data_IF_454009446902
#
_entry.id   IF_454009446902
#
_cell.length_a   1.000
_cell.length_b   1.000
_cell.length_c   1.000
_cell.angle_alpha   90.00
_cell.angle_beta   90.00
_cell.angle_gamma   90.00
#
_symmetry.space_group_name_H-M   'P 1'
#
loop_
_entity.id
_entity.type
_entity.pdbx_description
1 polymer ?
#
# COMPACT_ATOMS: atom_id res chain seq x y z
N UNK A 1 -2.94 1.71 10.48
CA UNK A 1 -1.42 1.90 10.85
C UNK A 1 -0.57 2.33 9.93
N UNK A 2 -0.04 3.19 10.07
CA UNK A 2 1.31 4.46 9.17
C UNK A 2 2.37 4.06 8.62
N UNK A 3 2.91 3.39 7.81
CA UNK A 3 4.40 3.31 7.29
C UNK A 3 4.84 4.19 6.25
N UNK A 4 6.12 4.58 6.30
CA UNK A 4 6.64 5.28 5.07
C UNK A 4 7.76 3.96 4.36
N UNK A 5 7.87 4.20 2.99
CA UNK A 5 8.71 3.61 2.46
C UNK A 5 9.63 3.90 1.75
N UNK A 6 11.02 3.68 1.05
CA UNK A 6 11.97 4.96 0.54
C UNK A 6 12.23 4.17 -0.99
N UNK A 7 11.50 2.81 -1.29
CA UNK A 7 11.41 2.11 -2.38
C UNK A 7 9.99 1.78 -2.65
N UNK A 8 8.95 2.88 -2.49
CA UNK A 8 7.89 2.57 -2.85
C UNK A 8 7.21 1.70 -4.19
N UNK A 9 8.14 1.98 -5.38
CA UNK A 9 7.88 0.92 -6.38
C UNK A 9 8.64 -0.50 -6.06
N UNK A 10 9.18 -0.66 -6.05
CA UNK A 10 9.78 -2.41 -4.78
C UNK A 10 9.02 -2.51 -4.25
N UNK A 11 8.19 -1.77 -3.34
CA UNK A 11 7.08 -2.27 -2.00
C UNK A 11 5.84 -2.56 -2.87
N UNK A 12 5.32 -1.94 -3.98
CA UNK A 12 4.30 -2.36 -4.43
C UNK A 12 4.93 -3.73 -5.51
N UNK A 13 5.92 -4.17 -6.34
CA UNK A 13 6.04 -5.13 -6.80
C UNK A 13 5.79 -6.42 -5.32
N UNK A 14 6.37 -6.69 -4.64
CA UNK A 14 6.51 -7.36 -3.46
C UNK A 14 4.81 -7.76 -2.68
N UNK A 15 4.22 -6.46 -2.66
CA UNK A 15 2.99 -6.49 -2.23
C UNK A 15 1.72 -7.27 -3.57
N UNK A 16 1.86 -6.99 -4.72
CA UNK A 16 1.21 -7.36 -5.42
C UNK A 16 1.83 -8.96 -5.62
N UNK A 17 2.69 -9.77 -5.39
CA UNK A 17 3.21 -10.67 -5.64
C UNK A 17 2.48 -11.95 -4.24
N UNK A 18 2.06 -11.14 -3.05
CA UNK A 18 0.97 -11.57 -1.86
C UNK A 18 -0.39 -12.17 -2.23
N UNK A 19 -0.48 -13.56 -2.51
CA UNK A 19 -1.99 -13.72 -2.86
C UNK A 19 -2.56 -13.65 -1.64
N UNK A 20 -4.16 -13.19 -1.94
CA UNK A 20 -5.37 -12.35 -1.26
C UNK A 20 -4.63 -11.37 -0.49
N UNK A 21 -4.45 -10.16 -1.07
CA UNK A 21 -3.84 -8.76 -0.30
C UNK A 21 -4.95 -8.19 -0.92
N UNK A 22 -5.71 -7.35 -0.18
CA UNK A 22 -7.16 -7.20 -0.25
C UNK A 22 -7.14 -5.61 0.39
N UNK A 23 -6.95 -4.63 -0.99
CA UNK A 23 -7.09 -3.72 -1.10
C UNK A 23 -8.28 -2.17 -0.62
N UNK A 24 -7.88 -1.46 -0.22
CA UNK A 24 -9.03 -0.70 0.48
C UNK A 24 -9.64 0.47 -0.73
N UNK A 25 -8.38 0.97 -1.75
CA UNK A 25 -8.06 1.54 -2.20
C UNK A 25 -6.79 1.23 -3.32
N UNK A 26 -6.54 1.56 -4.84
CA UNK A 26 -5.14 1.01 -5.25
C UNK A 26 -4.15 2.59 -5.32
N UNK A 27 -3.45 1.57 -5.60
CA UNK A 27 -2.24 3.44 -5.38
C UNK A 27 -2.46 4.55 -6.29
N UNK A 28 -2.80 5.66 -4.72
CA UNK A 28 -3.36 7.31 -5.39
C UNK A 28 -2.18 7.74 -5.34
N UNK A 29 -1.68 8.52 -6.47
CA UNK A 29 -1.10 9.96 -6.55
C UNK A 29 -1.66 10.98 -6.82
N UNK A 30 -1.09 11.70 -5.39
CA UNK A 30 -1.72 13.41 -5.60
C UNK A 30 -0.78 14.28 -6.26
N UNK A 31 -1.39 15.01 -6.34
CA UNK A 31 -0.80 16.65 -7.16
C UNK A 31 0.41 17.10 -6.70
N UNK A 32 0.65 16.40 -5.31
CA UNK A 32 1.92 17.38 -4.93
C UNK A 32 3.26 16.40 -4.90
N UNK A 33 2.62 14.91 -5.42
CA UNK A 33 3.95 14.20 -6.10
C UNK A 33 3.94 12.99 -4.85
N UNK A 34 2.75 12.69 -3.90
CA UNK A 34 2.69 11.77 -2.87
C UNK A 34 1.92 10.52 -3.31
N UNK A 35 2.29 9.49 -2.82
CA UNK A 35 1.76 8.74 -3.72
C UNK A 35 1.83 7.58 -2.19
N UNK A 36 0.37 6.77 -2.31
CA UNK A 36 -0.44 5.74 -0.77
C UNK A 36 -1.02 5.20 -1.47
N UNK A 37 -0.65 3.85 -1.03
CA UNK A 37 -1.48 2.77 -0.84
C UNK A 37 -1.81 2.40 0.47
N UNK A 38 -3.37 1.76 0.42
CA UNK A 38 -4.43 1.56 1.48
C UNK A 38 -4.70 0.16 1.16
N UNK A 39 -4.39 -1.15 2.10
CA UNK A 39 -4.83 -2.40 2.35
C UNK A 39 -5.40 -3.40 3.59
N UNK A 40 -5.90 -4.36 3.71
CA UNK A 40 -6.03 -4.53 4.80
C UNK A 40 -5.03 -5.90 5.16
N UNK A 41 -4.31 -5.70 7.03
CA UNK A 41 -3.95 -7.10 7.31
C UNK A 41 -4.67 -8.27 7.26
N UNK A 42 -3.84 -9.27 8.10
CA UNK A 42 -4.92 -10.13 7.88
C UNK A 42 -6.02 -10.23 8.95
N UNK A 43 -6.01 -9.12 10.30
CA UNK A 43 -6.83 -8.89 11.27
C UNK A 43 -8.19 -7.64 10.54
N UNK A 44 -8.05 -7.51 9.24
CA UNK A 44 -8.79 -6.58 8.80
C UNK A 44 -8.22 -4.84 9.32
N UNK A 45 -7.03 -5.10 9.94
CA UNK A 45 -6.43 -3.57 10.08
C UNK A 45 -5.86 -2.81 9.23
N UNK A 46 -6.40 -1.36 8.98
CA UNK A 46 -6.10 -0.73 7.63
C UNK A 46 -4.85 -0.35 7.75
N UNK A 47 -3.55 -0.26 7.10
CA UNK A 47 -2.47 -0.64 6.59
C UNK A 47 -2.17 0.80 5.55
N UNK A 48 -1.80 1.77 5.91
CA UNK A 48 -1.14 3.13 4.96
C UNK A 48 -0.07 2.63 4.49
N UNK A 49 0.59 2.64 3.03
CA UNK A 49 1.69 3.12 3.17
C UNK A 49 2.63 3.65 1.88
#
# INVERSE_FOLDING_TARGET
>A
MYFEEVDFDGFILKINDIADINYVHPIVEHSWGQRVVRFYDPDKHIIEV
#
